data_IF_974292351354
#
_entry.id   IF_974292351354
#
_cell.length_a   1.000
_cell.length_b   1.000
_cell.length_c   1.000
_cell.angle_alpha   90.00
_cell.angle_beta   90.00
_cell.angle_gamma   90.00
#
_symmetry.space_group_name_H-M   'P 1'
#
loop_
_entity.id
_entity.type
_entity.pdbx_description
1 polymer ?
#
# COMPACT_ATOMS: atom_id res chain seq x y z
N UNK A 1 8.37 22.37 -13.33
CA UNK A 1 8.23 21.22 -12.42
C UNK A 1 7.34 20.58 -12.47
N UNK A 2 7.81 18.92 -13.18
CA UNK A 2 6.97 18.04 -13.28
C UNK A 2 5.84 17.34 -12.27
N UNK A 3 4.58 17.16 -12.50
CA UNK A 3 3.79 16.49 -11.20
C UNK A 3 4.25 14.80 -11.22
N UNK A 4 5.43 14.75 -11.22
CA UNK A 4 6.31 13.39 -10.96
C UNK A 4 7.23 13.57 -9.97
N UNK A 5 7.55 14.00 -9.11
CA UNK A 5 8.96 14.02 -8.12
C UNK A 5 9.11 13.58 -6.99
N UNK A 6 7.70 13.25 -6.65
CA UNK A 6 7.67 12.57 -5.51
C UNK A 6 6.95 10.58 -5.57
N UNK A 7 7.98 10.23 -5.17
CA UNK A 7 7.72 8.68 -5.55
C UNK A 7 6.47 8.28 -4.28
N UNK A 8 5.43 7.47 -4.74
CA UNK A 8 4.77 6.83 -4.23
C UNK A 8 5.27 6.14 -2.60
N UNK A 9 6.50 5.39 -2.79
CA UNK A 9 7.47 5.30 -1.31
C UNK A 9 7.67 7.22 -0.48
N UNK A 10 8.13 7.81 -1.20
CA UNK A 10 8.51 8.98 0.16
C UNK A 10 7.32 9.19 0.30
N UNK A 11 6.16 9.50 -0.41
CA UNK A 11 4.81 9.82 0.41
C UNK A 11 3.91 8.71 1.56
N UNK A 12 4.35 7.49 1.27
CA UNK A 12 4.01 6.35 2.56
C UNK A 12 5.10 6.19 3.30
N UNK A 13 6.46 6.42 3.08
CA UNK A 13 7.67 6.45 4.34
C UNK A 13 7.13 7.72 5.51
N UNK A 14 7.26 8.84 4.72
CA UNK A 14 7.07 9.96 5.65
C UNK A 14 6.14 10.04 6.51
N UNK A 15 4.62 9.01 5.89
CA UNK A 15 3.82 9.22 6.88
C UNK A 15 3.81 7.50 7.92
N UNK A 16 4.26 6.73 7.35
CA UNK A 16 3.78 5.16 8.22
C UNK A 16 5.53 4.67 8.59
N UNK A 17 6.35 5.15 7.51
CA UNK A 17 8.19 5.13 7.96
C UNK A 17 8.43 3.69 7.61
N UNK A 18 9.19 2.92 7.77
CA UNK A 18 9.62 1.43 6.91
C UNK A 18 8.21 0.35 6.30
N UNK A 19 7.18 0.36 7.71
CA UNK A 19 7.01 -0.73 7.64
C UNK A 19 5.39 0.18 7.54
N UNK A 20 4.14 -0.58 7.07
CA UNK A 20 2.82 -0.09 7.46
C UNK A 20 1.99 -1.25 7.86
N UNK A 21 0.76 -1.17 8.05
CA UNK A 21 -0.22 -2.62 9.18
C UNK A 21 -1.17 -2.21 8.40
N UNK A 22 -2.18 -3.56 7.84
CA UNK A 22 -2.93 -3.76 7.13
C UNK A 22 -4.57 -2.69 7.13
N UNK A 23 -4.49 -1.99 8.50
CA UNK A 23 -4.99 -0.97 9.05
C UNK A 23 -4.43 0.24 8.26
N UNK A 24 -3.01 0.82 8.10
CA UNK A 24 -2.47 1.96 7.59
C UNK A 24 -3.13 1.42 6.58
N UNK A 25 -2.58 0.35 5.43
CA UNK A 25 -2.98 0.26 3.98
C UNK A 25 -4.23 0.72 3.61
N UNK A 26 -5.60 -0.03 4.60
CA UNK A 26 -6.67 0.65 4.18
C UNK A 26 -6.98 1.71 4.45
N UNK A 27 -6.05 2.47 5.82
CA UNK A 27 -6.93 4.01 5.33
C UNK A 27 -6.42 4.90 4.51
N UNK A 28 -4.85 4.33 3.94
CA UNK A 28 -4.41 4.55 2.61
C UNK A 28 -5.38 4.79 1.37
N UNK A 29 -5.71 3.06 1.21
CA UNK A 29 -5.98 2.88 -0.02
C UNK A 29 -7.55 2.90 -0.40
N UNK A 30 -8.04 2.17 0.81
CA UNK A 30 -9.18 1.90 0.73
C UNK A 30 -10.85 1.90 2.04
N UNK A 31 -9.86 3.67 2.17
CA UNK A 31 -10.68 4.19 3.61
C UNK A 31 -12.36 3.51 4.08
N UNK A 32 -12.97 3.39 2.93
CA UNK A 32 -14.22 3.20 3.15
C UNK A 32 -14.48 1.51 3.20
N UNK A 33 -13.76 0.39 3.34
CA UNK A 33 -13.67 -0.61 3.22
C UNK A 33 -13.90 -1.27 4.75
N UNK A 34 -13.82 -2.62 4.81
CA UNK A 34 -13.79 -2.97 6.35
C UNK A 34 -12.55 -3.54 6.64
N UNK A 35 -11.98 -3.89 7.82
CA UNK A 35 -10.94 -5.04 8.07
C UNK A 35 -10.66 -6.28 7.54
N UNK A 36 -12.08 -6.66 7.70
CA UNK A 36 -12.30 -8.10 7.24
C UNK A 36 -12.24 -8.22 5.26
N UNK A 37 -12.91 -7.36 4.99
CA UNK A 37 -12.53 -7.17 3.29
C UNK A 37 -11.13 -7.38 2.97
N UNK A 38 -10.38 -6.25 4.19
CA UNK A 38 -9.14 -6.02 3.55
C UNK A 38 -8.28 -7.71 3.76
N UNK A 39 -8.66 -8.19 4.71
CA UNK A 39 -8.00 -9.46 5.27
C UNK A 39 -8.41 -10.46 4.11
N UNK A 40 -9.77 -10.56 3.85
CA UNK A 40 -9.78 -11.46 2.38
C UNK A 40 -8.91 -11.36 1.51
N UNK A 41 -8.86 -10.22 1.25
CA UNK A 41 -7.66 -9.44 0.08
C UNK A 41 -6.67 -10.21 0.28
N UNK A 42 -6.31 -10.50 1.12
CA UNK A 42 -4.67 -10.25 1.64
C UNK A 42 -4.73 -12.23 1.51
N UNK A 43 -5.85 -12.72 2.57
CA UNK A 43 -5.66 -14.39 1.89
C UNK A 43 -5.72 -14.42 0.56
N UNK A 44 -6.23 -13.99 -0.47
CA UNK A 44 -6.18 -13.82 -1.64
C UNK A 44 -5.18 -13.61 -2.22
N UNK A 45 -4.44 -13.14 -2.11
CA UNK A 45 -2.93 -12.42 -2.64
C UNK A 45 -3.08 -11.27 -3.13
N UNK A 46 -3.97 -10.78 -2.78
CA UNK A 46 -4.11 -9.03 -3.69
C UNK A 46 -2.88 -7.88 -3.26
N UNK A 47 -1.93 -8.11 -2.13
CA UNK A 47 -1.63 -7.00 -1.49
C UNK A 47 -0.21 -7.62 -1.77
N UNK A 48 1.33 -6.60 -1.56
CA UNK A 48 2.59 -7.01 -1.41
C UNK A 48 2.47 -8.48 -0.08
N UNK A 49 3.88 -8.92 -0.05
CA UNK A 49 3.74 -10.02 0.93
C UNK A 49 4.45 -9.26 1.91
N UNK A 50 3.68 -9.47 3.41
CA UNK A 50 4.14 -9.42 4.75
C UNK A 50 5.34 -10.23 5.92
N UNK A 51 5.99 -8.99 5.85
CA UNK A 51 7.19 -9.62 6.84
C UNK A 51 6.54 -9.66 8.24
N UNK A 52 5.90 -10.69 8.77
CA UNK A 52 5.39 -11.00 10.02
C UNK A 52 3.93 -10.55 10.10
N UNK A 53 3.58 -9.43 10.57
CA UNK A 53 1.97 -9.43 10.84
C UNK A 53 2.19 -7.16 9.74
N UNK A 54 3.49 -7.00 9.32
CA UNK A 54 3.45 -5.88 8.92
C UNK A 54 3.94 -5.47 7.19
N UNK A 55 3.62 -5.21 6.81
CA UNK A 55 3.71 -4.80 4.94
C UNK A 55 4.95 -3.48 5.06
N UNK A 56 6.31 -4.25 4.41
CA UNK A 56 7.44 -3.00 3.87
C UNK A 56 6.90 -2.13 3.20
N UNK A 57 6.75 -0.78 3.31
CA UNK A 57 6.07 0.35 2.76
C UNK A 57 6.77 1.00 1.37
N UNK A 58 8.05 -0.12 0.95
CA UNK A 58 8.53 -0.03 -0.45
C UNK A 58 7.75 -0.79 -0.90
N UNK A 59 7.66 -2.29 -0.81
CA UNK A 59 6.56 -3.11 -1.41
C UNK A 59 5.50 -2.61 -1.68
N UNK A 60 4.75 -1.80 -0.50
CA UNK A 60 3.41 -1.16 -0.58
C UNK A 60 3.55 -0.39 -2.07
N UNK A 61 4.52 0.76 -1.98
CA UNK A 61 4.25 1.22 -2.94
C UNK A 61 4.51 1.69 -4.21
N UNK A 62 5.43 0.26 -4.54
CA UNK A 62 5.77 -0.80 -6.02
C UNK A 62 4.38 -1.33 -6.35
N UNK A 63 4.20 -2.00 -5.65
CA UNK A 63 2.40 -2.90 -5.65
C UNK A 63 1.48 -1.35 -6.24
N UNK A 64 1.30 -0.53 -5.50
CA UNK A 64 0.47 1.08 -5.84
C UNK A 64 0.65 1.24 -7.25
N UNK A 65 2.31 1.49 -7.49
CA UNK A 65 2.86 2.22 -8.41
C UNK A 65 2.58 1.01 -9.78
N UNK A 66 2.54 -0.12 -9.69
CA UNK A 66 2.30 -1.37 -11.01
C UNK A 66 0.70 -1.33 -10.90
N UNK A 67 -0.40 -1.04 -10.22
CA UNK A 67 -1.66 -0.87 -10.39
C UNK A 67 -2.13 0.33 -11.26
N UNK A 68 -1.40 1.30 -10.45
CA UNK A 68 -1.57 2.62 -11.78
C UNK A 68 -1.68 2.80 -12.89
N UNK A 69 -0.34 2.07 -12.80
CA UNK A 69 0.39 1.98 -14.87
C UNK A 69 -0.31 0.88 -15.37
N UNK A 70 -1.30 -0.09 -15.12
CA UNK A 70 -2.07 -0.90 -15.60
C UNK A 70 -3.10 -0.10 -15.85
N UNK A 71 -3.70 1.06 -15.22
CA UNK A 71 -5.11 1.73 -15.13
C UNK A 71 -4.85 2.65 -16.69
N UNK A 72 -3.94 2.93 -16.82
CA UNK A 72 -3.38 4.12 -17.71
C UNK A 72 -2.79 3.20 -19.05
#
# INVERSE_FOLDING_TARGET
MSAGEFSTFWLLFGRYGMAMSLEALRDQFYPSRSLKTMQNRLSAGDFPPMVGEVFDTRAVADWWDKQARRAA
#
